data_IF_344287581063
#
_entry.id   IF_344287581063
#
_cell.length_a   1.000
_cell.length_b   1.000
_cell.length_c   1.000
_cell.angle_alpha   90.00
_cell.angle_beta   90.00
_cell.angle_gamma   90.00
#
_symmetry.space_group_name_H-M   'P 1'
#
loop_
_entity.id
_entity.type
_entity.pdbx_description
1 polymer ?
#
# COMPACT_ATOMS: atom_id res chain seq x y z
N UNK A 1 -37.91 76.22 -59.18
CA UNK A 1 -37.84 75.05 -60.06
C UNK A 1 -37.88 74.01 -59.62
N UNK A 2 -39.11 73.34 -60.01
CA UNK A 2 -38.49 71.17 -59.87
C UNK A 2 -37.34 71.28 -60.83
N UNK A 3 -36.53 69.79 -60.85
CA UNK A 3 -36.39 68.69 -60.06
C UNK A 3 -35.22 68.42 -59.56
N UNK A 4 -35.10 67.44 -58.63
CA UNK A 4 -34.35 65.98 -59.38
C UNK A 4 -33.98 64.93 -58.06
N UNK A 5 -34.01 63.67 -58.61
CA UNK A 5 -34.07 62.71 -57.09
C UNK A 5 -32.85 61.88 -56.86
N UNK A 6 -32.74 61.25 -55.42
CA UNK A 6 -31.79 60.38 -55.17
C UNK A 6 -30.66 60.32 -53.98
N UNK A 7 -31.24 59.97 -53.28
CA UNK A 7 -30.07 59.57 -52.12
C UNK A 7 -28.27 58.48 -52.35
N UNK A 8 -27.88 58.00 -51.53
CA UNK A 8 -27.84 57.96 -50.70
C UNK A 8 -26.65 57.95 -49.42
N UNK A 9 -27.27 57.81 -48.29
CA UNK A 9 -25.84 57.62 -46.93
C UNK A 9 -26.76 56.96 -45.38
N UNK A 10 -26.38 55.96 -45.01
CA UNK A 10 -25.87 55.84 -44.05
C UNK A 10 -27.17 55.61 -42.82
N UNK A 11 -27.01 54.44 -42.37
CA UNK A 11 -28.07 53.91 -41.03
C UNK A 11 -27.69 53.64 -40.15
N UNK A 12 -27.61 54.94 -39.34
CA UNK A 12 -27.47 54.76 -37.69
C UNK A 12 -28.55 53.14 -37.12
N UNK A 13 -28.31 52.86 -35.81
CA UNK A 13 -29.12 51.90 -35.12
C UNK A 13 -28.49 51.45 -34.02
N UNK A 14 -28.39 52.03 -32.71
CA UNK A 14 -28.71 52.31 -31.64
C UNK A 14 -28.39 50.46 -30.93
N UNK A 15 -27.66 50.68 -29.82
CA UNK A 15 -27.54 49.79 -28.74
C UNK A 15 -28.79 49.23 -28.33
N UNK A 16 -28.97 47.67 -28.00
CA UNK A 16 -30.56 47.82 -26.90
C UNK A 16 -29.86 45.88 -26.49
N UNK A 17 -28.93 45.66 -25.46
CA UNK A 17 -28.87 44.47 -25.08
C UNK A 17 -30.19 44.03 -24.47
N UNK A 18 -30.40 42.88 -24.64
CA UNK A 18 -31.96 42.32 -24.13
C UNK A 18 -31.18 41.14 -22.54
N UNK A 19 -32.48 41.61 -21.88
CA UNK A 19 -32.38 41.15 -20.48
C UNK A 19 -32.22 39.36 -20.48
N UNK A 20 -31.52 38.75 -22.07
CA UNK A 20 -31.80 37.44 -22.43
C UNK A 20 -30.08 36.90 -22.09
N UNK A 21 -29.37 37.59 -21.88
CA UNK A 21 -27.88 37.02 -22.24
C UNK A 21 -27.68 36.82 -20.27
N UNK A 22 -28.13 36.91 -19.90
CA UNK A 22 -28.29 36.10 -18.34
C UNK A 22 -28.44 34.81 -17.81
N UNK A 23 -29.30 34.15 -18.84
CA UNK A 23 -29.40 33.19 -18.74
C UNK A 23 -29.15 31.74 -19.70
N UNK A 24 -28.22 32.11 -20.36
CA UNK A 24 -27.01 31.34 -20.76
C UNK A 24 -26.54 30.40 -19.64
N UNK A 25 -27.12 29.47 -19.16
CA UNK A 25 -26.06 28.22 -18.68
C UNK A 25 -25.53 27.49 -19.47
N UNK A 26 -24.10 27.56 -19.66
CA UNK A 26 -23.20 26.74 -20.29
C UNK A 26 -23.47 25.29 -19.89
N UNK A 27 -23.77 24.45 -20.38
CA UNK A 27 -24.15 23.22 -19.64
C UNK A 27 -22.54 22.79 -19.55
N UNK A 28 -22.21 22.80 -18.23
CA UNK A 28 -21.17 21.83 -18.09
C UNK A 28 -20.95 20.32 -18.66
N UNK A 29 -19.60 20.11 -18.82
CA UNK A 29 -19.59 18.85 -19.62
C UNK A 29 -19.85 17.76 -18.27
N UNK A 30 -21.27 17.31 -18.21
CA UNK A 30 -22.02 16.52 -16.97
C UNK A 30 -22.52 15.29 -18.25
N UNK A 31 -21.49 14.73 -17.60
CA UNK A 31 -22.60 12.98 -17.72
C UNK A 31 -22.83 12.58 -19.12
N UNK A 32 -22.16 12.84 -20.13
CA UNK A 32 -22.01 12.12 -21.50
C UNK A 32 -22.21 10.34 -21.22
N UNK A 33 -22.75 9.87 -21.06
CA UNK A 33 -22.82 8.05 -20.85
C UNK A 33 -21.48 8.05 -22.38
N UNK A 34 -20.23 7.64 -22.24
CA UNK A 34 -19.60 7.05 -23.30
C UNK A 34 -19.60 5.62 -23.43
N UNK A 35 -20.41 5.56 -24.72
CA UNK A 35 -20.68 4.14 -25.18
C UNK A 35 -19.30 3.73 -25.65
N UNK A 36 -18.96 2.61 -24.91
CA UNK A 36 -17.50 1.72 -24.91
C UNK A 36 -17.70 1.52 -26.31
N UNK A 37 -16.47 1.84 -27.24
CA UNK A 37 -16.24 1.62 -28.69
C UNK A 37 -15.17 0.48 -28.48
N UNK A 38 -14.94 -0.47 -29.38
CA UNK A 38 -14.02 -1.33 -29.92
C UNK A 38 -13.41 -0.77 -30.53
N UNK A 39 -11.95 -0.49 -30.38
CA UNK A 39 -10.72 0.17 -31.06
C UNK A 39 -10.11 -0.78 -31.43
N UNK A 40 -8.97 -0.34 -32.49
CA UNK A 40 -7.79 -1.39 -31.99
C UNK A 40 -6.65 -0.04 -31.41
N UNK A 41 -6.04 -0.10 -31.05
CA UNK A 41 -4.98 0.90 -30.52
C UNK A 41 -4.57 1.46 -31.48
N UNK A 42 -4.35 2.87 -31.96
CA UNK A 42 -3.70 3.77 -33.35
C UNK A 42 -2.55 3.62 -32.46
N UNK A 43 -1.74 2.96 -33.92
CA UNK A 43 -0.07 2.56 -33.62
C UNK A 43 0.71 3.90 -33.27
N UNK A 44 1.47 3.44 -32.36
CA UNK A 44 2.39 4.85 -31.57
C UNK A 44 3.40 4.08 -32.78
N UNK A 45 4.65 5.50 -31.98
CA UNK A 45 6.17 6.07 -32.54
C UNK A 45 6.70 6.50 -31.56
N UNK A 46 6.32 6.68 -30.27
CA UNK A 46 7.17 7.90 -29.72
C UNK A 46 7.80 6.52 -28.44
N UNK A 47 8.69 6.01 -28.38
CA UNK A 47 9.71 5.70 -27.37
C UNK A 47 8.90 6.48 -26.00
N UNK A 48 8.48 6.11 -25.03
CA UNK A 48 8.37 6.49 -23.56
C UNK A 48 9.20 5.63 -22.92
N UNK A 49 9.60 5.95 -22.07
CA UNK A 49 10.49 5.27 -21.42
C UNK A 49 9.62 4.73 -19.52
N UNK A 50 10.12 4.51 -18.94
CA UNK A 50 9.34 4.04 -17.47
C UNK A 50 9.38 5.60 -16.96
N UNK A 51 8.28 6.08 -17.14
CA UNK A 51 7.59 7.41 -16.03
C UNK A 51 8.42 7.95 -14.99
N UNK A 52 10.06 8.12 -14.77
CA UNK A 52 10.31 8.20 -13.71
C UNK A 52 10.16 9.78 -13.40
N UNK A 53 9.54 10.17 -12.14
CA UNK A 53 9.40 11.07 -11.45
C UNK A 53 10.37 11.67 -10.24
N UNK A 54 11.50 12.14 -11.28
CA UNK A 54 12.36 12.97 -10.00
C UNK A 54 11.49 14.29 -9.36
N UNK A 55 12.03 14.52 -8.18
CA UNK A 55 11.39 15.97 -7.59
C UNK A 55 12.42 16.02 -6.27
N UNK A 56 12.33 17.17 -6.14
CA UNK A 56 13.26 17.12 -4.50
C UNK A 56 12.40 18.54 -3.85
N UNK A 57 12.37 17.76 -2.29
CA UNK A 57 11.70 18.36 -1.52
C UNK A 57 12.67 19.60 -0.95
N UNK A 58 11.81 20.89 -1.04
CA UNK A 58 13.15 22.39 -1.06
C UNK A 58 12.76 22.45 0.66
N UNK A 59 12.01 21.81 1.22
CA UNK A 59 12.39 22.25 2.75
C UNK A 59 13.87 21.45 3.47
N UNK A 60 13.64 20.10 3.15
CA UNK A 60 14.31 19.08 3.43
C UNK A 60 16.00 19.12 3.22
N UNK A 61 15.85 19.65 1.76
CA UNK A 61 16.93 19.03 0.66
C UNK A 61 16.79 17.74 0.33
N UNK A 62 16.01 16.86 0.38
CA UNK A 62 16.38 15.22 0.11
C UNK A 62 15.84 15.34 -1.58
N UNK A 63 16.53 14.67 -2.58
CA UNK A 63 15.89 14.16 -3.65
C UNK A 63 15.26 13.36 -3.64
N UNK A 64 13.90 13.22 -4.40
CA UNK A 64 13.23 11.81 -4.17
C UNK A 64 12.42 11.27 -5.58
N UNK A 65 12.25 9.80 -5.77
CA UNK A 65 12.40 9.28 -7.23
C UNK A 65 11.40 8.26 -7.16
N UNK A 66 10.42 8.02 -8.15
CA UNK A 66 9.66 6.39 -8.17
C UNK A 66 9.15 5.97 -8.95
N UNK A 67 9.94 5.00 -9.21
CA UNK A 67 9.48 3.96 -10.08
C UNK A 67 7.77 2.92 -10.19
N UNK A 68 6.70 3.09 -10.51
CA UNK A 68 5.69 2.32 -10.65
C UNK A 68 5.92 0.84 -10.67
N UNK A 69 5.48 -0.13 -9.98
CA UNK A 69 5.75 -1.77 -10.11
C UNK A 69 4.77 -2.23 -11.29
N UNK A 70 5.26 -3.14 -12.21
CA UNK A 70 4.38 -4.05 -12.97
C UNK A 70 2.78 -4.81 -12.55
N UNK A 71 1.88 -3.71 -12.46
CA UNK A 71 0.99 -4.44 -12.34
C UNK A 71 0.03 -3.64 -14.07
N UNK A 72 -1.01 -5.03 -14.57
CA UNK A 72 -1.43 -4.97 -15.26
C UNK A 72 -3.03 -4.45 -14.99
N UNK A 73 -3.79 -3.55 -15.30
CA UNK A 73 -4.96 -2.86 -14.51
C UNK A 73 -6.08 -4.18 -15.17
N UNK A 74 -6.63 -3.99 -13.84
CA UNK A 74 -8.05 -5.45 -13.45
C UNK A 74 -9.18 -4.35 -13.44
N UNK A 75 -10.06 -5.52 -13.62
CA UNK A 75 -11.78 -4.82 -13.39
C UNK A 75 -11.71 -3.38 -12.12
N UNK A 76 -11.57 -2.46 -12.50
CA UNK A 76 -11.92 -1.02 -11.89
C UNK A 76 -11.06 -1.04 -10.65
N UNK A 77 -10.59 -1.71 -10.07
CA UNK A 77 -9.63 -1.94 -8.31
C UNK A 77 -8.28 -2.71 -9.06
N UNK A 78 -7.40 -2.34 -8.91
CA UNK A 78 -5.91 -2.85 -9.05
C UNK A 78 -5.04 -2.29 -8.19
N UNK A 79 -3.90 -3.20 -7.60
CA UNK A 79 -2.73 -2.80 -6.75
C UNK A 79 -1.90 -1.61 -7.30
N UNK A 80 -1.61 -0.68 -6.77
CA UNK A 80 -0.87 0.14 -6.83
C UNK A 80 0.38 0.40 -6.01
N UNK A 81 1.89 -0.22 -6.03
CA UNK A 81 2.84 -0.16 -5.60
C UNK A 81 3.42 0.55 -6.49
N UNK A 82 4.96 1.38 -5.72
CA UNK A 82 5.61 1.95 -6.26
C UNK A 82 7.10 1.44 -5.67
N UNK A 83 8.56 1.69 -6.17
CA UNK A 83 9.79 1.43 -5.66
C UNK A 83 10.29 3.12 -5.40
N UNK A 84 10.22 3.46 -4.41
CA UNK A 84 10.78 4.85 -4.11
C UNK A 84 12.01 4.98 -3.28
N UNK A 85 12.92 5.99 -3.81
CA UNK A 85 14.07 6.43 -3.39
C UNK A 85 13.92 7.82 -2.68
N UNK A 86 14.70 7.60 -1.68
CA UNK A 86 14.86 9.12 -0.62
C UNK A 86 16.22 9.34 -0.43
N UNK A 87 16.96 9.99 -0.53
CA UNK A 87 18.16 10.63 -0.13
C UNK A 87 18.75 10.58 1.28
N UNK A 88 17.51 10.70 2.02
CA UNK A 88 17.50 10.21 3.49
C UNK A 88 16.90 8.86 4.06
N UNK A 89 16.56 8.02 2.94
CA UNK A 89 16.13 7.03 3.66
C UNK A 89 17.54 6.14 4.01
N UNK A 90 17.06 4.80 4.84
CA UNK A 90 17.78 3.66 5.60
C UNK A 90 18.20 2.53 4.13
N UNK A 91 18.80 1.86 4.40
CA UNK A 91 18.59 1.00 3.65
C UNK A 91 17.31 -0.47 3.73
N UNK A 92 16.97 -0.68 2.58
CA UNK A 92 15.56 -1.67 2.59
C UNK A 92 16.16 -3.18 2.39
N UNK A 93 14.89 -3.81 1.50
CA UNK A 93 14.96 -4.59 0.59
C UNK A 93 15.39 -4.53 -0.78
N UNK A 94 15.44 -3.11 -1.00
CA UNK A 94 15.57 -2.54 -2.69
C UNK A 94 16.99 -1.90 -2.86
N UNK A 95 18.17 -2.09 -1.76
CA UNK A 95 18.92 -1.50 -1.33
C UNK A 95 19.01 -0.11 -0.76
N UNK A 96 19.92 0.53 -0.13
CA UNK A 96 20.10 1.89 0.19
C UNK A 96 19.41 2.97 -0.29
N UNK A 97 18.56 3.43 0.31
CA UNK A 97 17.51 4.93 -0.03
C UNK A 97 16.55 4.55 -0.58
N UNK A 98 16.09 3.34 -0.88
CA UNK A 98 15.43 2.70 -1.81
C UNK A 98 14.11 1.90 -1.10
N UNK A 99 12.64 2.24 -1.20
CA UNK A 99 11.64 1.28 -0.18
C UNK A 99 10.30 0.67 -1.21
N UNK A 100 10.03 0.31 -0.71
CA UNK A 100 8.20 -0.24 -1.45
C UNK A 100 7.59 0.33 -0.98
N UNK A 101 6.26 1.28 -1.33
CA UNK A 101 5.17 1.47 -1.58
C UNK A 101 4.09 1.44 -0.75
N UNK A 102 4.36 0.02 0.26
CA UNK A 102 3.51 -0.53 1.02
C UNK A 102 2.75 0.27 1.67
N UNK A 103 1.81 0.24 2.05
CA UNK A 103 1.31 0.66 3.84
C UNK A 103 0.84 0.19 4.75
N UNK A 104 1.41 0.63 5.77
CA UNK A 104 1.29 -0.37 7.13
C UNK A 104 0.41 0.56 8.36
N UNK A 105 0.81 -0.13 9.53
CA UNK A 105 0.41 0.56 10.39
C UNK A 105 1.62 -0.60 11.25
N UNK A 106 1.73 0.34 12.13
CA UNK A 106 3.32 0.47 12.91
C UNK A 106 3.38 1.22 14.44
N UNK A 107 3.72 0.63 15.33
CA UNK A 107 3.98 1.11 17.04
C UNK A 107 5.00 2.19 16.51
N UNK A 108 4.89 3.79 16.95
CA UNK A 108 5.71 4.98 16.92
C UNK A 108 7.35 4.71 17.76
N UNK A 109 8.18 4.91 17.40
CA UNK A 109 9.37 4.52 17.85
C UNK A 109 10.26 6.29 18.15
N UNK A 110 9.40 7.21 17.87
CA UNK A 110 10.59 8.15 17.82
C UNK A 110 10.61 8.55 19.36
N UNK A 111 9.48 8.57 20.33
CA UNK A 111 9.48 8.86 21.83
C UNK A 111 9.83 8.25 22.82
N UNK A 112 10.13 6.94 22.29
CA UNK A 112 11.13 5.92 23.27
C UNK A 112 10.67 4.24 23.09
N UNK A 113 11.50 3.20 23.72
CA UNK A 113 11.15 2.06 23.31
C UNK A 113 9.81 1.46 23.90
N UNK A 114 9.23 0.46 22.68
CA UNK A 114 7.63 0.22 22.95
C UNK A 114 7.75 -0.47 24.09
N UNK A 115 6.37 -0.62 24.74
CA UNK A 115 6.34 -1.39 26.28
C UNK A 115 5.40 -2.36 25.89
N UNK A 116 4.29 -2.47 24.55
CA UNK A 116 3.47 -3.43 24.15
C UNK A 116 2.56 -3.93 25.85
N UNK A 117 2.27 -2.96 26.19
CA UNK A 117 0.89 -2.55 27.36
C UNK A 117 0.25 -1.75 27.17
N UNK A 118 -1.21 -3.09 26.16
CA UNK A 118 -2.36 -2.38 25.20
C UNK A 118 -3.13 -2.48 26.19
N UNK A 119 -3.68 -2.99 26.85
CA UNK A 119 -4.86 -2.61 28.07
C UNK A 119 -4.38 -1.30 29.05
N UNK A 120 -2.97 -1.01 29.30
CA UNK A 120 -2.88 0.18 29.80
C UNK A 120 -2.27 1.61 28.78
N UNK A 121 -2.34 0.94 27.60
CA UNK A 121 -2.61 1.98 26.04
C UNK A 121 -0.94 2.56 26.32
N UNK A 122 0.13 2.29 26.29
CA UNK A 122 1.19 2.40 26.45
C UNK A 122 2.04 3.20 25.16
N UNK A 123 1.62 2.88 24.35
CA UNK A 123 2.35 3.31 23.04
C UNK A 123 1.28 3.79 21.61
N UNK A 124 1.82 4.31 21.54
CA UNK A 124 1.14 4.94 20.01
C UNK A 124 1.57 4.48 18.39
N UNK A 125 0.18 4.65 17.69
CA UNK A 125 0.30 3.71 16.59
C UNK A 125 0.27 4.66 15.13
N UNK A 126 0.96 4.66 14.50
CA UNK A 126 1.50 5.41 12.98
C UNK A 126 0.13 4.74 11.97
N UNK A 127 0.20 5.21 10.89
CA UNK A 127 -0.48 4.60 10.06
C UNK A 127 0.59 5.19 8.69
N UNK A 128 1.01 4.68 7.74
CA UNK A 128 2.41 5.01 6.67
C UNK A 128 2.77 5.77 6.79
N UNK A 129 3.41 5.68 8.15
CA UNK A 129 5.04 6.60 8.53
C UNK A 129 4.23 7.76 8.63
N UNK A 130 3.47 9.19 8.24
CA UNK A 130 3.13 9.84 8.38
C UNK A 130 2.28 9.79 9.81
N UNK A 131 0.98 9.74 10.29
CA UNK A 131 0.43 10.22 10.95
C UNK A 131 0.33 9.71 12.38
N UNK A 132 0.47 10.29 13.58
CA UNK A 132 0.08 9.59 15.12
C UNK A 132 -1.16 9.30 15.00
N UNK A 133 -2.21 8.14 15.63
CA UNK A 133 -3.53 7.53 15.38
C UNK A 133 -3.96 8.05 17.07
N UNK A 134 -4.79 8.47 17.27
CA UNK A 134 -5.70 9.17 18.22
C UNK A 134 -6.54 8.32 18.41
N UNK A 135 -7.53 7.56 19.84
CA UNK A 135 -8.65 7.04 19.51
C UNK A 135 -9.46 8.41 19.69
N UNK A 136 -10.76 7.82 18.81
CA UNK A 136 -11.78 8.45 18.88
C UNK A 136 -13.01 8.06 20.26
N UNK A 137 -13.00 9.65 20.29
CA UNK A 137 -13.93 10.01 21.70
C UNK A 137 -15.45 9.58 20.96
N UNK A 138 -16.17 9.15 21.52
CA UNK A 138 -17.33 8.31 21.92
C UNK A 138 -18.28 9.89 21.66
N UNK A 139 -19.39 10.58 21.20
CA UNK A 139 -20.03 11.42 21.02
C UNK A 139 -21.64 11.32 21.58
N UNK A 140 -22.48 11.74 21.91
CA UNK A 140 -23.88 11.97 22.38
C UNK A 140 -24.47 12.16 20.97
N UNK A 141 -25.80 12.35 21.11
CA UNK A 141 -26.92 12.75 19.84
C UNK A 141 -26.63 13.77 19.45
N UNK A 142 -26.53 15.02 20.63
CA UNK A 142 -25.96 16.50 20.04
C UNK A 142 -24.67 16.81 19.77
N UNK A 143 -23.73 15.81 19.56
CA UNK A 143 -22.45 15.94 19.23
C UNK A 143 -21.04 16.52 20.53
N UNK A 144 -22.32 16.69 21.40
CA UNK A 144 -21.13 16.93 22.94
C UNK A 144 -20.21 15.31 22.43
N UNK A 145 -19.19 15.26 23.54
CA UNK A 145 -18.52 14.21 23.78
C UNK A 145 -18.65 13.76 25.21
N UNK A 146 -19.18 11.77 25.15
CA UNK A 146 -19.36 11.45 26.21
C UNK A 146 -18.18 11.84 27.22
N UNK A 147 -18.49 11.34 28.02
CA UNK A 147 -17.95 10.98 30.16
C UNK A 147 -17.68 10.35 30.87
N UNK A 148 -16.90 9.90 31.44
CA UNK A 148 -17.47 8.50 32.68
C UNK A 148 -17.96 9.56 33.53
N UNK A 149 -18.10 9.21 34.66
CA UNK A 149 -18.36 9.65 36.72
C UNK A 149 -17.34 10.15 36.69
N UNK A 150 -16.12 10.37 36.28
CA UNK A 150 -14.71 10.80 36.90
C UNK A 150 -14.67 12.05 35.79
N UNK A 151 -15.34 12.32 34.76
CA UNK A 151 -14.54 13.44 33.57
C UNK A 151 -14.10 13.23 32.57
N UNK A 152 -13.64 11.87 32.92
CA UNK A 152 -12.67 11.57 31.53
C UNK A 152 -14.01 10.99 30.10
N UNK A 153 -13.23 11.52 28.87
CA UNK A 153 -13.80 11.19 27.57
C UNK A 153 -13.72 9.64 27.46
N UNK A 154 -15.16 9.68 26.94
CA UNK A 154 -14.98 8.10 26.68
C UNK A 154 -14.68 7.43 25.27
N UNK A 155 -13.70 6.47 25.19
CA UNK A 155 -13.52 6.10 24.03
C UNK A 155 -14.48 5.53 23.08
N UNK A 156 -14.82 5.81 22.02
CA UNK A 156 -15.76 5.74 20.65
C UNK A 156 -14.74 3.55 20.80
N UNK A 157 -16.18 2.51 20.92
CA UNK A 157 -15.61 1.12 21.18
C UNK A 157 -17.28 0.73 21.20
N UNK A 158 -16.85 -0.55 19.90
CA UNK A 158 -18.52 -1.52 19.95
C UNK A 158 -17.40 -2.98 20.33
N UNK A 159 -18.41 -4.15 20.26
CA UNK A 159 -18.45 -5.30 20.74
C UNK A 159 -18.30 -5.77 19.26
N UNK A 160 -17.64 -6.67 18.30
CA UNK A 160 -17.95 -7.23 17.21
C UNK A 160 -19.32 -8.28 17.58
N UNK A 161 -19.91 -8.36 16.74
CA UNK A 161 -21.15 -9.10 16.47
C UNK A 161 -21.86 -10.59 17.34
N UNK A 162 -20.39 -11.24 17.31
CA UNK A 162 -20.00 -12.52 18.06
C UNK A 162 -19.35 -12.00 19.01
N UNK A 163 -19.53 -11.33 19.56
CA UNK A 163 -18.91 -10.84 21.49
C UNK A 163 -17.39 -11.63 21.33
N UNK A 164 -15.88 -11.22 20.24
CA UNK A 164 -15.10 -12.07 20.20
C UNK A 164 -14.03 -11.02 20.09
N UNK A 165 -14.29 -9.96 19.30
CA UNK A 165 -13.49 -8.83 19.38
C UNK A 165 -14.05 -7.67 20.39
N UNK A 166 -13.21 -6.69 20.48
CA UNK A 166 -13.33 -5.14 20.61
C UNK A 166 -12.71 -4.17 19.94
N UNK A 167 -13.52 -3.53 19.13
CA UNK A 167 -13.45 -2.70 18.41
C UNK A 167 -13.20 -1.45 18.24
N UNK A 168 -12.25 -0.62 18.76
CA UNK A 168 -12.24 0.82 18.85
C UNK A 168 -11.98 1.40 17.62
N UNK A 169 -12.00 2.63 17.67
CA UNK A 169 -12.05 3.72 16.48
C UNK A 169 -10.50 4.67 16.58
N UNK A 170 -9.85 4.75 15.90
CA UNK A 170 -8.66 5.63 15.52
C UNK A 170 -8.92 6.47 14.56
N UNK A 171 -8.45 7.83 14.83
CA UNK A 171 -8.51 8.68 13.23
C UNK A 171 -7.07 9.16 13.34
N UNK A 172 -5.84 9.75 12.24
CA UNK A 172 -5.02 10.47 12.31
C UNK A 172 -5.07 11.83 13.06
N UNK A 173 -4.00 12.10 13.89
CA UNK A 173 -3.92 13.39 14.25
C UNK A 173 -4.28 14.87 13.59
N UNK A 174 -3.60 14.50 12.13
CA UNK A 174 -3.89 15.71 11.68
C UNK A 174 -4.58 14.81 10.59
N UNK A 175 -6.14 15.24 10.19
CA UNK A 175 -6.79 14.38 9.36
C UNK A 175 -6.98 14.84 7.50
N UNK A 176 -6.88 13.75 6.92
CA UNK A 176 -7.00 13.76 5.64
C UNK A 176 -7.36 13.03 5.14
N UNK A 177 -6.94 11.66 5.13
CA UNK A 177 -7.49 10.69 4.28
C UNK A 177 -9.38 10.27 4.57
N UNK A 178 -9.76 11.00 5.70
CA UNK A 178 -11.04 10.88 6.39
C UNK A 178 -11.62 9.66 6.46
N UNK A 179 -10.48 8.15 6.67
CA UNK A 179 -11.10 6.96 6.41
C UNK A 179 -11.51 6.59 7.79
N UNK A 180 -12.12 5.96 8.07
CA UNK A 180 -12.69 4.62 8.98
C UNK A 180 -11.45 4.09 9.14
N UNK A 181 -10.82 4.40 10.71
CA UNK A 181 -9.79 3.30 11.06
C UNK A 181 -10.30 2.33 12.66
N UNK A 182 -9.77 1.38 12.35
CA UNK A 182 -10.43 0.24 13.28
C UNK A 182 -9.62 -0.46 14.10
N UNK A 183 -9.28 -0.18 15.34
CA UNK A 183 -8.85 -1.17 16.09
C UNK A 183 -9.37 -2.60 16.40
N UNK A 184 -8.97 -3.79 15.98
CA UNK A 184 -9.62 -5.00 16.48
C UNK A 184 -9.26 -6.07 17.34
N UNK A 185 -9.14 -5.90 18.47
CA UNK A 185 -8.94 -6.48 19.68
C UNK A 185 -9.13 -7.49 20.04
N UNK A 186 -9.01 -9.30 20.06
CA UNK A 186 -9.43 -10.30 20.49
C UNK A 186 -9.69 -10.44 21.88
N UNK A 187 -10.56 -10.81 22.39
CA UNK A 187 -10.53 -10.83 23.81
C UNK A 187 -9.88 -12.06 24.42
N UNK A 188 -10.37 -13.04 23.98
CA UNK A 188 -9.46 -14.13 24.58
C UNK A 188 -7.32 -14.18 24.44
N UNK A 189 -7.12 -13.68 23.42
CA UNK A 189 -5.83 -14.05 23.18
C UNK A 189 -5.21 -12.10 23.30
N UNK A 190 -5.95 -10.93 23.40
CA UNK A 190 -5.54 -9.84 23.01
C UNK A 190 -4.41 -9.44 21.52
N UNK A 191 -4.91 -10.47 20.29
CA UNK A 191 -4.29 -9.82 19.43
C UNK A 191 -5.12 -8.79 18.89
N UNK A 192 -4.22 -8.27 18.39
CA UNK A 192 -4.47 -6.88 17.37
C UNK A 192 -4.33 -6.65 16.19
N UNK A 193 -5.33 -6.58 15.37
CA UNK A 193 -5.73 -6.28 13.70
C UNK A 193 -6.14 -4.76 13.58
N UNK A 194 -5.92 -4.65 12.38
CA UNK A 194 -6.54 -3.55 11.88
C UNK A 194 -7.44 -3.22 10.66
N UNK A 195 -8.32 -2.64 10.32
CA UNK A 195 -9.20 -2.36 9.65
C UNK A 195 -9.20 -0.94 9.34
N UNK A 196 -9.16 -0.54 8.06
CA UNK A 196 -9.45 0.72 7.41
C UNK A 196 -10.34 0.75 6.26
N UNK A 197 -11.20 1.81 6.24
CA UNK A 197 -12.19 1.49 5.22
C UNK A 197 -11.75 2.94 4.36
N UNK A 198 -11.88 4.17 3.16
CA UNK A 198 -11.74 4.68 2.84
C UNK A 198 -12.80 5.22 2.27
N UNK A 199 -13.02 6.38 1.68
CA UNK A 199 -14.12 6.92 1.52
C UNK A 199 -14.48 6.62 0.10
N UNK A 200 -13.80 5.89 -0.47
CA UNK A 200 -14.48 5.13 -2.08
C UNK A 200 -14.54 3.71 -1.57
N UNK A 201 -14.92 3.59 -0.34
CA UNK A 201 -15.28 2.29 0.25
C UNK A 201 -14.75 1.06 -0.17
N UNK A 202 -12.93 1.78 -0.19
CA UNK A 202 -12.88 0.38 -0.18
C UNK A 202 -11.69 0.04 1.76
N UNK A 203 -12.28 -1.12 1.47
CA UNK A 203 -11.61 -2.01 3.04
C UNK A 203 -10.24 -2.05 2.66
N UNK A 204 -9.27 -2.36 3.86
CA UNK A 204 -8.21 -2.79 4.03
C UNK A 204 -8.17 -3.28 5.34
N UNK A 205 -7.52 -4.55 5.16
CA UNK A 205 -7.27 -5.29 6.70
C UNK A 205 -5.96 -5.48 6.24
N UNK A 206 -4.85 -5.41 7.52
CA UNK A 206 -3.90 -5.33 8.21
C UNK A 206 -4.00 -6.00 9.09
N UNK A 207 -2.54 -7.11 9.21
CA UNK A 207 -2.32 -8.26 10.30
C UNK A 207 -3.29 -9.16 10.32
N UNK A 208 -4.33 -9.57 9.46
CA UNK A 208 -5.26 -10.27 9.75
C UNK A 208 -5.21 -11.50 10.71
N UNK A 209 -3.96 -12.46 9.77
CA UNK A 209 -3.62 -13.59 10.09
C UNK A 209 -2.20 -13.26 11.10
N UNK A 210 -1.29 -13.82 11.20
CA UNK A 210 0.10 -13.71 11.62
C UNK A 210 1.09 -14.00 10.61
N UNK A 211 0.44 -14.19 9.39
CA UNK A 211 1.50 -14.27 8.45
C UNK A 211 1.83 -12.84 7.91
N UNK A 212 0.83 -11.81 8.13
CA UNK A 212 0.99 -10.47 7.85
C UNK A 212 1.43 -9.55 8.65
N UNK A 213 2.56 -9.98 9.66
CA UNK A 213 3.01 -8.80 10.89
C UNK A 213 3.72 -9.04 11.10
N UNK A 214 5.21 -8.11 11.47
CA UNK A 214 6.23 -8.41 12.27
C UNK A 214 6.00 -8.05 13.90
N UNK A 215 6.28 -9.74 14.77
CA UNK A 215 6.26 -9.57 16.20
C UNK A 215 7.32 -10.03 16.27
N UNK A 216 7.57 -9.72 17.79
CA UNK A 216 8.84 -10.07 18.34
C UNK A 216 8.64 -11.90 18.71
N UNK A 217 9.64 -12.95 18.45
CA UNK A 217 9.81 -14.18 17.70
C UNK A 217 9.42 -14.64 19.07
N UNK A 218 10.00 -14.30 20.33
CA UNK A 218 9.88 -14.84 21.48
C UNK A 218 7.77 -14.71 21.80
N UNK A 219 7.56 -13.91 21.72
CA UNK A 219 6.25 -13.63 22.27
C UNK A 219 5.50 -12.59 20.55
N UNK A 220 4.20 -13.91 20.26
CA UNK A 220 3.80 -13.20 19.46
C UNK A 220 2.75 -11.84 19.47
N UNK A 221 2.49 -12.10 20.85
CA UNK A 221 1.44 -10.99 20.97
C UNK A 221 2.01 -9.68 21.16
N UNK A 222 3.15 -9.04 20.78
CA UNK A 222 4.19 -8.14 20.84
C UNK A 222 4.58 -8.15 19.29
N UNK A 223 3.31 -7.49 18.36
CA UNK A 223 3.39 -7.19 16.85
C UNK A 223 3.50 -5.64 17.10
N UNK A 224 4.47 -5.39 16.40
CA UNK A 224 5.32 -4.23 15.82
C UNK A 224 4.60 -3.60 14.77
N UNK A 225 4.76 -4.40 13.86
CA UNK A 225 4.23 -3.51 12.68
C UNK A 225 2.82 -4.84 12.16
N UNK A 226 2.11 -4.22 11.29
CA UNK A 226 0.63 -4.94 10.71
C UNK A 226 0.24 -4.37 8.78
N UNK A 227 0.91 -5.37 8.35
CA UNK A 227 1.22 -5.50 6.77
C UNK A 227 -0.18 -5.60 6.26
N UNK A 228 -0.79 -4.99 5.19
CA UNK A 228 -1.71 -5.02 4.57
C UNK A 228 -2.27 -6.32 3.73
N UNK A 229 -3.00 -7.31 4.20
CA UNK A 229 -3.55 -8.37 3.62
C UNK A 229 -4.14 -8.92 2.71
N UNK A 230 -5.57 -8.04 3.02
CA UNK A 230 -6.61 -8.51 2.19
C UNK A 230 -7.49 -7.06 2.06
N UNK A 231 -7.93 -6.17 0.63
CA UNK A 231 -8.59 -5.22 0.43
C UNK A 231 -9.64 -5.57 -0.31
N UNK A 232 -10.42 -5.06 -0.11
CA UNK A 232 -12.06 -4.99 -1.29
C UNK A 232 -12.59 -4.01 -1.23
N UNK A 233 -13.36 -3.67 -2.98
CA UNK A 233 -14.32 -2.67 -3.08
C UNK A 233 -15.62 -2.86 -3.02
N UNK A 234 -16.56 -2.20 -3.12
CA UNK A 234 -17.68 -2.60 -2.73
C UNK A 234 -18.71 -2.76 -3.90
N UNK A 235 -17.76 -3.39 -5.18
CA UNK A 235 -17.93 -4.17 -6.91
C UNK A 235 -17.54 -5.43 -6.46
N UNK A 236 -17.36 -6.00 -5.38
CA UNK A 236 -16.84 -7.74 -4.87
C UNK A 236 -15.07 -7.57 -5.73
N UNK A 237 -14.01 -6.84 -6.41
CA UNK A 237 -13.40 -6.66 -6.26
C UNK A 237 -12.18 -6.84 -5.27
N UNK A 238 -10.93 -7.74 -5.42
CA UNK A 238 -10.50 -7.81 -4.24
C UNK A 238 -8.88 -7.86 -4.55
N UNK A 239 -8.11 -7.98 -3.83
CA UNK A 239 -6.24 -8.15 -3.93
C UNK A 239 -5.88 -8.57 -2.48
N UNK A 240 -5.10 -9.74 -2.28
CA UNK A 240 -4.76 -10.43 -1.61
C UNK A 240 -3.04 -10.04 -1.57
N UNK A 241 -2.75 -10.05 -0.54
CA UNK A 241 -1.07 -9.28 0.16
C UNK A 241 -0.72 -10.68 0.58
N UNK A 242 0.03 -11.68 -0.35
CA UNK A 242 0.78 -12.86 0.12
C UNK A 242 2.63 -12.42 0.58
N UNK A 243 2.61 -12.83 2.08
CA UNK A 243 3.97 -12.67 2.64
C UNK A 243 4.59 -14.05 3.13
N UNK A 244 6.14 -14.18 3.14
CA UNK A 244 7.23 -14.92 3.73
C UNK A 244 7.42 -14.47 4.65
N UNK A 245 7.64 -14.86 5.69
CA UNK A 245 8.49 -15.04 6.82
C UNK A 245 9.96 -15.66 7.13
N UNK A 246 10.95 -14.41 7.66
CA UNK A 246 12.05 -14.78 7.48
C UNK A 246 12.52 -15.95 8.03
N UNK A 247 13.62 -16.54 7.50
CA UNK A 247 14.28 -18.28 8.05
C UNK A 247 15.73 -18.12 7.90
N UNK A 248 16.26 -19.17 8.07
CA UNK A 248 18.02 -19.11 8.31
C UNK A 248 18.71 -19.88 6.80
N UNK A 249 17.67 -19.97 5.94
CA UNK A 249 18.59 -20.36 4.26
C UNK A 249 19.38 -19.06 4.18
N UNK A 250 20.44 -19.77 3.94
CA UNK A 250 21.25 -19.20 3.03
C UNK A 250 22.39 -18.36 4.79
N UNK A 251 21.75 -18.67 5.80
CA UNK A 251 22.65 -18.31 7.00
C UNK A 251 23.93 -18.96 7.42
N UNK A 252 25.13 -18.39 7.05
CA UNK A 252 26.39 -18.84 7.62
C UNK A 252 27.13 -18.11 8.44
N UNK A 253 27.20 -19.11 9.67
CA UNK A 253 27.72 -19.19 10.60
C UNK A 253 28.93 -18.76 11.30
N UNK A 254 29.56 -19.37 10.28
CA UNK A 254 31.63 -18.90 10.03
C UNK A 254 31.52 -16.95 10.11
N UNK A 255 30.48 -16.42 9.99
CA UNK A 255 30.62 -14.98 9.70
C UNK A 255 30.42 -14.10 11.26
N UNK A 256 31.67 -14.07 11.87
CA UNK A 256 31.19 -13.27 13.45
C UNK A 256 29.63 -12.64 13.37
N UNK A 257 29.58 -11.97 12.99
CA UNK A 257 28.22 -10.84 12.97
C UNK A 257 26.89 -11.90 13.00
N UNK A 258 27.20 -13.35 12.54
CA UNK A 258 26.03 -14.23 12.68
C UNK A 258 25.72 -15.44 13.70
N UNK A 259 26.88 -15.45 14.85
CA UNK A 259 27.29 -16.66 15.59
C UNK A 259 26.09 -16.32 16.89
N UNK A 260 26.05 -14.72 17.67
CA UNK A 260 24.81 -14.93 18.25
C UNK A 260 23.57 -14.35 17.76
N UNK A 261 22.94 -15.42 16.70
CA UNK A 261 21.90 -15.23 15.95
C UNK A 261 21.03 -16.36 15.54
N UNK A 262 21.65 -17.67 16.47
CA UNK A 262 20.67 -18.83 16.36
C UNK A 262 20.47 -18.91 17.90
N UNK A 263 19.21 -19.60 18.32
CA UNK A 263 19.23 -20.89 19.44
C UNK A 263 18.54 -21.96 19.12
N UNK A 264 19.70 -23.07 19.28
CA UNK A 264 19.78 -24.48 18.55
C UNK A 264 19.63 -24.19 16.87
N UNK A 265 18.62 -24.40 16.14
CA UNK A 265 18.68 -24.68 15.13
C UNK A 265 17.98 -23.42 14.63
N UNK A 266 17.07 -22.40 14.95
CA UNK A 266 16.80 -21.45 15.01
C UNK A 266 16.58 -20.12 15.49
N UNK A 267 16.46 -19.27 13.92
CA UNK A 267 16.96 -18.06 14.39
C UNK A 267 16.15 -17.30 14.94
N UNK A 268 16.83 -16.02 15.78
CA UNK A 268 16.74 -15.45 17.03
C UNK A 268 15.74 -13.93 16.35
N UNK A 269 15.37 -13.88 15.12
CA UNK A 269 15.67 -12.35 14.58
C UNK A 269 14.12 -12.67 13.56
N UNK A 270 13.54 -11.49 13.66
CA UNK A 270 12.51 -11.86 12.63
C UNK A 270 12.57 -10.73 11.20
N UNK A 271 11.39 -10.83 10.41
CA UNK A 271 11.02 -10.19 9.40
C UNK A 271 10.21 -10.59 8.65
N UNK A 272 9.04 -9.96 8.20
CA UNK A 272 8.08 -10.47 6.60
C UNK A 272 8.64 -9.65 5.25
N UNK A 273 8.45 -10.34 4.50
CA UNK A 273 9.09 -10.06 3.10
C UNK A 273 7.16 -10.14 2.44
N UNK A 274 6.85 -8.93 1.51
CA UNK A 274 6.03 -9.27 0.60
C UNK A 274 6.62 -10.20 -0.68
N UNK A 275 5.75 -11.43 -0.80
CA UNK A 275 6.01 -12.61 -1.69
C UNK A 275 5.08 -12.42 -2.79
N UNK A 276 3.99 -12.33 -3.20
CA UNK A 276 3.26 -12.60 -4.28
C UNK A 276 1.95 -11.20 -3.51
N UNK A 277 1.29 -10.53 -4.70
CA UNK A 277 0.20 -9.86 -4.81
C UNK A 277 -1.19 -10.50 -6.15
N UNK A 278 -1.70 -10.81 -5.09
CA UNK A 278 -3.22 -11.52 -6.35
C UNK A 278 -4.27 -10.33 -6.60
N UNK A 279 -4.75 -10.21 -7.36
CA UNK A 279 -5.79 -9.23 -7.59
C UNK A 279 -6.34 -9.82 -9.09
N UNK A 280 -7.77 -9.66 -9.38
CA UNK A 280 -8.44 -9.50 -10.78
C UNK A 280 -9.48 -11.04 -10.60
N UNK A 281 -9.93 -10.89 -9.08
CA UNK A 281 -10.64 -12.46 -8.91
C UNK A 281 -11.84 -12.52 -10.02
N UNK A 282 -12.10 -13.52 -9.91
CA UNK A 282 -12.62 -14.50 -10.93
C UNK A 282 -14.85 -14.07 -9.93
N UNK A 283 -14.44 -14.70 -8.70
CA UNK A 283 -15.96 -14.16 -8.37
C UNK A 283 -15.86 -13.03 -7.38
N UNK A 284 -16.82 -12.48 -7.54
CA UNK A 284 -16.99 -11.38 -6.42
C UNK A 284 -16.82 -11.51 -4.90
N UNK A 285 -15.84 -11.23 -4.41
CA UNK A 285 -15.84 -10.93 -2.75
C UNK A 285 -17.29 -10.19 -2.53
N UNK A 286 -18.08 -10.51 -1.45
CA UNK A 286 -19.16 -10.72 -0.98
C UNK A 286 -19.69 -8.76 -0.25
N UNK A 287 -18.74 -9.41 0.67
CA UNK A 287 -18.78 -8.87 2.51
C UNK A 287 -17.58 -9.07 3.20
N UNK A 288 -17.49 -8.12 4.17
CA UNK A 288 -16.48 -8.20 5.61
C UNK A 288 -16.92 -9.37 5.66
N UNK A 289 -15.79 -10.73 6.28
CA UNK A 289 -16.08 -11.68 6.92
C UNK A 289 -16.27 -13.50 6.29
N UNK A 290 -16.74 -12.89 4.71
CA UNK A 290 -16.71 -14.31 3.80
C UNK A 290 -15.15 -14.57 3.75
N UNK A 291 -15.34 -15.92 3.69
CA UNK A 291 -14.08 -16.52 3.08
C UNK A 291 -12.80 -15.97 1.87
N UNK A 292 -11.70 -15.51 2.37
CA UNK A 292 -10.41 -14.89 1.27
C UNK A 292 -10.61 -15.98 -0.15
N UNK A 293 -10.97 -15.37 -1.17
CA UNK A 293 -10.97 -16.05 -2.30
C UNK A 293 -9.67 -17.09 -2.62
N UNK A 294 -9.68 -18.13 -3.21
CA UNK A 294 -8.70 -19.18 -3.58
C UNK A 294 -7.53 -18.62 -4.34
N UNK A 295 -6.31 -18.73 -4.40
CA UNK A 295 -5.48 -18.27 -5.51
C UNK A 295 -5.80 -18.43 -6.46
N UNK A 296 -6.36 -19.53 -6.99
CA UNK A 296 -6.73 -19.97 -8.14
C UNK A 296 -7.72 -19.32 -8.58
N UNK A 297 -8.60 -18.11 -8.15
CA UNK A 297 -9.21 -17.37 -8.64
C UNK A 297 -9.08 -16.07 -8.67
N UNK A 298 -7.94 -15.90 -9.00
CA UNK A 298 -7.34 -14.46 -9.06
C UNK A 298 -6.40 -14.80 -10.98
N UNK A 299 -6.84 -13.36 -11.91
CA UNK A 299 -6.46 -13.60 -12.94
C UNK A 299 -5.21 -13.02 -13.76
N UNK A 300 -4.70 -12.38 -12.14
CA UNK A 300 -2.99 -11.62 -12.32
C UNK A 300 -2.41 -12.28 -11.01
N UNK A 301 -1.07 -12.18 -11.00
CA UNK A 301 -0.51 -12.30 -9.92
C UNK A 301 1.05 -11.69 -9.74
N UNK A 302 1.51 -10.60 -9.25
CA UNK A 302 2.79 -10.17 -9.39
C UNK A 302 3.68 -10.54 -8.57
N UNK A 303 4.21 -11.06 -8.35
CA UNK A 303 6.02 -11.84 -7.62
C UNK A 303 6.62 -10.98 -7.62
N UNK A 304 7.19 -11.39 -6.07
CA UNK A 304 8.58 -10.33 -5.76
C UNK A 304 9.46 -11.67 -5.36
N UNK A 305 10.42 -12.22 -6.63
CA UNK A 305 11.59 -12.64 -6.28
C UNK A 305 12.83 -12.02 -5.49
N UNK A 306 13.14 -12.91 -4.61
CA UNK A 306 14.57 -12.37 -3.48
C UNK A 306 15.66 -13.36 -4.12
N UNK A 307 15.49 -14.15 -5.24
CA UNK A 307 17.06 -15.13 -5.78
C UNK A 307 15.97 -16.35 -6.38
N UNK A 308 14.56 -16.81 -5.65
CA UNK A 308 14.62 -18.02 -5.86
C UNK A 308 13.93 -18.53 -7.39
N UNK A 309 14.01 -17.11 -7.76
CA UNK A 309 13.36 -18.16 -9.14
C UNK A 309 14.51 -17.86 -10.65
N UNK A 310 14.19 -18.68 -11.24
CA UNK A 310 14.92 -18.84 -12.36
C UNK A 310 14.47 -17.14 -13.41
N UNK A 311 15.43 -17.12 -14.18
CA UNK A 311 15.57 -15.73 -14.96
C UNK A 311 15.37 -16.33 -16.43
N UNK A 312 15.19 -17.75 -17.08
CA UNK A 312 14.37 -17.90 -18.42
C UNK A 312 12.71 -18.68 -17.83
N UNK A 313 12.58 -18.38 -18.64
CA UNK A 313 10.92 -19.24 -19.02
C UNK A 313 11.07 -20.84 -18.68
N UNK A 314 10.57 -21.33 -17.84
CA UNK A 314 9.36 -21.01 -17.64
C UNK A 314 9.01 -20.35 -16.09
N UNK A 315 10.25 -19.39 -15.56
CA UNK A 315 10.43 -19.04 -14.23
C UNK A 315 9.73 -19.22 -13.28
N UNK A 316 10.26 -20.99 -13.19
CA UNK A 316 10.33 -21.74 -11.90
C UNK A 316 11.09 -21.36 -10.82
N UNK A 317 10.17 -21.52 -9.94
CA UNK A 317 11.33 -21.69 -8.48
C UNK A 317 12.05 -22.93 -8.19
N UNK A 318 13.90 -22.53 -8.39
CA UNK A 318 14.75 -23.31 -8.59
C UNK A 318 15.96 -23.44 -7.42
N UNK A 319 15.34 -22.55 -6.12
CA UNK A 319 16.36 -22.66 -5.23
C UNK A 319 15.56 -21.51 -3.73
N UNK A 320 16.59 -21.75 -2.79
CA UNK A 320 16.03 -21.15 -1.83
C UNK A 320 16.31 -19.43 -1.92
N UNK A 321 15.39 -18.59 -1.26
CA UNK A 321 15.89 -17.15 -1.48
C UNK A 321 17.32 -16.59 -1.11
N UNK A 322 18.31 -15.63 -1.68
CA UNK A 322 19.53 -15.61 -1.44
C UNK A 322 19.54 -14.68 -0.54
N UNK A 323 20.77 -14.87 0.38
CA UNK A 323 20.91 -14.19 1.70
C UNK A 323 21.75 -12.79 0.98
N UNK A 324 21.45 -11.52 1.34
CA UNK A 324 22.48 -10.45 0.98
C UNK A 324 23.43 -10.01 1.84
N UNK A 325 24.64 -9.82 1.18
CA UNK A 325 25.62 -9.43 1.84
C UNK A 325 26.18 -8.33 2.75
N UNK A 326 25.36 -7.40 3.32
CA UNK A 326 24.91 -6.05 3.79
C UNK A 326 23.73 -6.32 5.05
N UNK A 327 23.89 -7.63 5.32
CA UNK A 327 22.92 -7.64 6.37
C UNK A 327 22.64 -6.82 7.15
N UNK A 328 21.11 -6.28 7.85
CA UNK A 328 21.39 -5.31 8.70
C UNK A 328 20.02 -5.46 9.77
N UNK A 329 20.20 -4.85 10.74
CA UNK A 329 19.49 -5.14 12.09
C UNK A 329 18.27 -3.77 12.58
N UNK A 330 17.23 -3.60 13.26
CA UNK A 330 16.64 -2.85 13.51
C UNK A 330 16.00 -3.26 15.01
N UNK A 331 16.32 -2.09 15.81
CA UNK A 331 15.90 -2.75 17.15
C UNK A 331 14.42 -1.94 18.01
N UNK A 332 14.79 -1.22 17.31
CA UNK A 332 13.51 0.16 17.57
C UNK A 332 11.84 -0.70 17.84
N UNK A 333 11.67 -1.84 17.62
CA UNK A 333 10.36 -2.44 17.81
C UNK A 333 11.39 -3.16 19.85
N UNK A 334 12.15 -3.13 20.02
CA UNK A 334 12.73 -4.07 20.95
C UNK A 334 13.20 -5.29 21.03
N UNK A 335 12.98 -5.64 20.19
CA UNK A 335 13.24 -7.11 19.35
C UNK A 335 13.57 -7.30 17.91
N UNK A 336 14.89 -8.15 17.57
CA UNK A 336 15.64 -7.88 16.47
C UNK A 336 15.11 -7.95 15.17
N UNK A 337 14.78 -6.78 14.51
CA UNK A 337 14.05 -7.13 13.02
C UNK A 337 15.40 -6.87 11.92
N UNK A 338 15.57 -8.00 11.27
CA UNK A 338 17.00 -8.35 10.66
C UNK A 338 16.20 -8.49 9.31
N UNK A 339 16.78 -7.24 8.58
CA UNK A 339 16.84 -7.67 7.02
C UNK A 339 17.80 -8.11 6.26
N UNK A 340 17.61 -9.54 5.70
CA UNK A 340 18.78 -10.39 5.00
C UNK A 340 18.43 -10.88 3.52
N UNK A 341 17.40 -10.28 3.40
CA UNK A 341 16.97 -10.46 1.85
C UNK A 341 16.80 -9.42 0.89
N UNK A 342 16.93 -9.61 -0.64
CA UNK A 342 16.92 -8.49 -1.46
C UNK A 342 16.56 -8.93 -2.53
N UNK A 343 15.35 -8.13 -3.04
CA UNK A 343 14.43 -8.15 -3.73
C UNK A 343 15.64 -8.14 -5.69
N UNK A 344 15.25 -9.09 -6.53
CA UNK A 344 15.62 -9.63 -7.57
C UNK A 344 15.14 -8.95 -8.73
N UNK A 345 13.86 -8.97 -8.64
CA UNK A 345 13.17 -9.34 -10.12
C UNK A 345 11.41 -8.93 -8.98
N UNK A 346 10.92 -8.26 -9.51
CA UNK A 346 9.10 -8.30 -9.88
C UNK A 346 8.96 -8.72 -11.00
N UNK A 347 7.93 -10.02 -10.75
CA UNK A 347 6.97 -10.58 -12.24
C UNK A 347 5.81 -10.65 -12.15
N UNK A 348 5.23 -10.46 -13.33
CA UNK A 348 3.72 -10.00 -13.46
C UNK A 348 3.25 -11.11 -14.49
N UNK A 349 2.77 -11.95 -13.62
CA UNK A 349 2.29 -12.92 -14.49
C UNK A 349 0.35 -12.92 -14.76
N UNK A 350 0.03 -13.23 -15.81
CA UNK A 350 -1.51 -13.14 -16.02
C UNK A 350 -1.82 -15.14 -16.29
N UNK A 351 -3.00 -15.17 -16.02
CA UNK A 351 -4.02 -16.79 -15.75
C UNK A 351 -5.08 -16.99 -16.33
N UNK A 352 -5.02 -16.57 -17.37
CA UNK A 352 -6.24 -16.66 -18.12
C UNK A 352 -6.05 -17.98 -19.07
N UNK A 353 -6.58 -18.87 -18.24
CA UNK A 353 -6.74 -20.52 -18.85
C UNK A 353 -8.05 -20.95 -19.92
N UNK A 354 -8.00 -20.79 -20.81
CA UNK A 354 -8.54 -21.26 -22.21
C UNK A 354 -8.25 -21.28 -23.43
N UNK A 355 -8.99 -22.38 -24.76
CA UNK A 355 -8.53 -21.95 -25.89
C UNK A 355 -8.45 -20.64 -26.20
N UNK A 356 -6.86 -20.16 -26.99
CA UNK A 356 -6.21 -18.93 -27.02
C UNK A 356 -5.76 -18.11 -26.07
N UNK A 357 -6.13 -18.43 -24.82
CA UNK A 357 -5.72 -17.45 -23.47
C UNK A 357 -4.08 -17.80 -23.25
N UNK A 358 -3.96 -16.66 -22.50
CA UNK A 358 -2.67 -16.62 -21.81
C UNK A 358 -2.40 -17.29 -20.40
N UNK A 359 -1.66 -18.11 -20.17
CA UNK A 359 -0.88 -18.13 -18.90
C UNK A 359 0.64 -18.33 -18.67
N UNK A 360 1.53 -17.08 -18.08
CA UNK A 360 2.51 -17.17 -18.21
C UNK A 360 2.99 -15.15 -17.69
N UNK A 361 4.67 -15.70 -17.64
CA UNK A 361 4.73 -14.03 -17.51
C UNK A 361 4.55 -13.08 -18.44
N UNK A 362 3.82 -12.00 -18.49
CA UNK A 362 3.76 -10.78 -19.25
C UNK A 362 4.95 -9.71 -19.06
N UNK A 363 5.43 -9.20 -17.69
CA UNK A 363 6.36 -8.47 -17.52
C UNK A 363 7.25 -8.58 -16.44
N UNK A 364 8.58 -8.69 -16.55
CA UNK A 364 9.77 -8.51 -15.71
C UNK A 364 10.39 -7.02 -15.18
N UNK A 365 10.15 -6.52 -14.20
CA UNK A 365 11.37 -5.99 -14.05
C UNK A 365 12.33 -6.42 -12.88
N UNK A 366 13.55 -6.15 -12.80
CA UNK A 366 14.75 -6.72 -12.83
C UNK A 366 15.28 -5.86 -12.40
N UNK A 367 16.21 -6.33 -10.94
CA UNK A 367 17.01 -4.98 -10.24
C UNK A 367 18.89 -5.39 -10.47
N UNK A 368 19.49 -4.75 -10.80
CA UNK A 368 21.12 -4.72 -10.83
C UNK A 368 21.11 -4.11 -9.73
N UNK A 369 22.70 -4.89 -8.56
CA UNK A 369 22.82 -4.28 -7.69
C UNK A 369 24.12 -4.02 -7.54
N UNK A 370 24.62 -3.24 -7.10
CA UNK A 370 25.86 -2.57 -7.15
C UNK A 370 26.46 -3.00 -5.08
N UNK A 371 27.52 -3.92 -5.33
CA UNK A 371 27.95 -4.43 -4.25
C UNK A 371 29.66 -4.33 -3.92
N UNK A 372 29.91 -3.58 -4.80
CA UNK A 372 31.87 -3.45 -4.67
C UNK A 372 31.87 -1.71 -4.64
N UNK A 373 31.69 -0.40 -4.78
CA UNK A 373 31.58 -0.01 -4.68
C UNK A 373 31.57 1.10 -3.00
N UNK A 374 30.95 0.10 -2.39
CA UNK A 374 30.86 0.44 -1.07
C UNK A 374 30.88 -1.27 -0.20
N UNK A 375 32.06 -1.53 0.59
CA UNK A 375 32.18 -2.53 0.54
C UNK A 375 31.06 -2.93 2.04
N UNK A 376 29.92 -2.05 2.63
CA UNK A 376 29.72 -1.97 3.61
C UNK A 376 27.57 -2.32 3.23
N UNK A 377 27.79 -1.43 1.74
CA UNK A 377 26.19 -1.55 1.41
C UNK A 377 26.10 -1.54 0.05
N UNK A 378 25.02 -2.21 -0.02
CA UNK A 378 24.28 -2.79 -1.61
C UNK A 378 23.72 -1.51 -1.65
N UNK A 379 24.23 -1.17 -3.28
CA UNK A 379 23.40 -0.22 -3.95
C UNK A 379 22.24 -0.61 -4.91
N UNK A 380 21.14 -0.31 -5.52
CA UNK A 380 20.19 -0.38 -6.61
C UNK A 380 21.11 0.40 -7.96
N UNK A 381 20.88 0.13 -8.55
CA UNK A 381 21.86 0.62 -9.88
C UNK A 381 21.19 0.78 -11.58
N UNK A 382 20.67 -0.24 -11.72
CA UNK A 382 19.48 -0.20 -12.71
C UNK A 382 18.31 -1.05 -12.46
#
# INVERSE_FOLDING_TARGET
MKPDNKHPGASDAQDRKSVSDFTRENATKSNAIEIPQISLPKGGGAIKGIDEKFSVNAVNGTASFAIPLPFSPARGFSPSLNLSYNSGSGNSIFGLGWNLGLSSVKRKTDKGLLRYMDAAESDTYIFSEAEDLVPVYKKEPGGAFSKDPEGKFIIDEKTSSGNTHRIRYYRPRIEGLFARIERWTEKSTGIIKWRMITGDNVTTLFGWTADAVIADPSNPVRIYEWLPEFAFDDKGNCVHYHYKKEDGSGFDTLFLHNKNRLSGADITYTNTYLEKVLYGNKTPYRQFGDSVPAETDYLFSTVFNYGEYDVAEPFNKIKDWDFRPDAFSNYKAGFEIRTTRLCKSVLLFHHFTGPGEYDGLVRSLNFEYDTATGEDFTFLRR
#
